data_IF_959695743811
#
_entry.id   IF_959695743811
#
_cell.length_a   1.000
_cell.length_b   1.000
_cell.length_c   1.000
_cell.angle_alpha   90.00
_cell.angle_beta   90.00
_cell.angle_gamma   90.00
#
_symmetry.space_group_name_H-M   'P 1'
#
loop_
_entity.id
_entity.type
_entity.pdbx_description
1 polymer ?
#
# COMPACT_ATOMS: atom_id res chain seq x y z
N UNK A 1 -33.22 -27.28 7.00
CA UNK A 1 -32.52 -26.04 7.58
C UNK A 1 -30.77 -27.00 7.66
N UNK A 2 -30.29 -25.82 6.91
CA UNK A 2 -28.91 -25.83 7.30
C UNK A 2 -28.61 -24.22 6.49
N UNK A 3 -27.46 -23.59 6.84
CA UNK A 3 -27.38 -22.02 6.98
C UNK A 3 -27.06 -21.83 5.51
N UNK A 4 -27.40 -20.38 4.55
CA UNK A 4 -27.34 -20.30 3.47
C UNK A 4 -25.64 -18.90 4.10
N UNK A 5 -24.89 -19.40 3.59
CA UNK A 5 -23.14 -18.77 3.67
C UNK A 5 -23.97 -17.38 3.53
N UNK A 6 -23.74 -16.54 3.89
CA UNK A 6 -23.48 -15.05 3.40
C UNK A 6 -22.16 -15.01 3.76
N UNK A 7 -21.34 -14.47 2.65
CA UNK A 7 -20.39 -13.81 2.97
C UNK A 7 -20.29 -12.22 3.56
N UNK A 8 -20.41 -12.58 4.90
CA UNK A 8 -19.70 -11.05 5.09
C UNK A 8 -18.39 -10.44 5.03
N UNK A 9 -18.58 -8.82 4.81
CA UNK A 9 -17.27 -8.28 4.45
C UNK A 9 -16.20 -8.17 5.42
N UNK A 10 -15.11 -8.09 5.18
CA UNK A 10 -14.16 -8.52 6.22
C UNK A 10 -13.24 -7.11 6.33
N UNK A 11 -12.42 -6.77 7.27
CA UNK A 11 -11.49 -5.97 7.55
C UNK A 11 -10.29 -6.69 8.32
N UNK A 12 -9.18 -6.78 7.64
CA UNK A 12 -8.11 -7.29 7.69
C UNK A 12 -6.61 -6.77 7.71
N UNK A 13 -6.38 -6.84 8.75
CA UNK A 13 -4.61 -6.35 9.24
C UNK A 13 -3.60 -6.36 8.03
N UNK A 14 -2.79 -5.77 7.57
CA UNK A 14 -1.97 -5.78 6.94
C UNK A 14 -0.93 -5.31 6.67
N UNK A 15 -0.33 -4.47 8.16
CA UNK A 15 0.43 -4.08 8.93
C UNK A 15 0.28 -2.97 10.07
N UNK A 16 1.39 -2.91 11.25
CA UNK A 16 1.15 -2.65 12.63
C UNK A 16 0.55 -3.68 13.43
N UNK A 17 0.42 -3.14 14.88
CA UNK A 17 -0.06 -4.39 15.76
C UNK A 17 -1.00 -5.20 15.68
N UNK A 18 -1.68 -5.26 15.10
CA UNK A 18 -3.04 -5.92 14.27
C UNK A 18 -2.37 -6.54 12.75
N UNK A 19 -1.62 -7.14 12.61
CA UNK A 19 -1.41 -7.50 11.22
C UNK A 19 -1.38 -9.05 11.34
N UNK A 20 -2.35 -9.52 10.41
CA UNK A 20 -2.71 -10.74 9.75
C UNK A 20 -3.94 -11.16 11.05
N UNK A 21 -4.87 -10.18 11.68
CA UNK A 21 -6.05 -10.39 12.76
C UNK A 21 -7.19 -10.00 11.48
N UNK A 22 -8.03 -10.42 11.97
CA UNK A 22 -9.39 -10.54 10.57
C UNK A 22 -10.82 -10.39 11.41
N UNK A 23 -11.53 -8.98 11.26
CA UNK A 23 -12.77 -9.06 11.31
C UNK A 23 -13.33 -8.92 10.46
N UNK A 24 -14.56 -10.14 10.82
CA UNK A 24 -16.17 -9.68 9.83
C UNK A 24 -17.15 -8.73 10.44
N UNK A 25 -17.73 -8.02 9.29
CA UNK A 25 -18.15 -6.92 9.49
C UNK A 25 -19.32 -7.41 9.60
N UNK A 26 -19.94 -7.66 10.69
CA UNK A 26 -21.58 -8.61 10.65
C UNK A 26 -22.59 -7.14 10.96
N UNK A 27 -22.47 -5.84 12.02
CA UNK A 27 -22.26 -4.71 12.27
C UNK A 27 -21.66 -3.83 12.52
N UNK A 28 -21.88 -2.71 12.75
CA UNK A 28 -21.06 -1.11 13.67
C UNK A 28 -19.70 -2.09 14.25
N UNK A 29 -18.65 -1.59 13.00
CA UNK A 29 -17.77 -2.19 14.45
C UNK A 29 -17.01 -0.66 14.65
N UNK A 30 -16.24 -0.12 15.69
CA UNK A 30 -15.71 0.68 16.07
C UNK A 30 -13.75 0.15 16.57
N UNK A 31 -13.24 1.36 15.69
CA UNK A 31 -11.75 1.15 15.67
C UNK A 31 -11.02 2.27 16.67
N UNK A 32 -10.80 2.01 17.69
CA UNK A 32 -9.45 2.94 18.59
C UNK A 32 -8.95 2.38 19.49
N UNK A 33 -8.12 3.10 20.53
CA UNK A 33 -7.29 2.68 21.68
C UNK A 33 -8.58 1.68 22.23
N UNK A 34 -9.48 2.11 23.62
CA UNK A 34 -10.15 2.01 24.29
C UNK A 34 -10.60 0.47 24.26
N UNK A 35 -10.47 -0.05 25.32
CA UNK A 35 -11.01 -1.78 25.35
C UNK A 35 -12.19 -2.10 24.97
N UNK A 36 -13.39 -1.20 25.12
CA UNK A 36 -14.77 -1.11 24.71
C UNK A 36 -14.78 -1.24 22.98
N UNK A 37 -14.07 -0.88 22.26
CA UNK A 37 -14.05 -0.97 20.49
C UNK A 37 -13.91 -2.69 20.03
N UNK A 38 -14.53 -2.62 18.82
CA UNK A 38 -14.42 -3.82 18.41
C UNK A 38 -13.26 -4.25 17.61
N UNK A 39 -12.40 -3.46 17.27
CA UNK A 39 -10.71 -3.51 17.01
C UNK A 39 -10.22 -2.23 18.14
N UNK A 40 -9.24 -2.86 18.46
CA UNK A 40 -8.61 -2.18 19.89
C UNK A 40 -6.77 -2.81 19.21
N UNK A 41 -6.53 -0.95 19.49
CA UNK A 41 -5.57 -0.73 19.18
C UNK A 41 -4.32 -0.05 20.57
N UNK A 42 -3.61 -0.84 21.12
CA UNK A 42 -3.20 -0.02 21.77
C UNK A 42 -2.24 0.49 21.70
N UNK A 43 -2.36 2.14 21.10
CA UNK A 43 -0.98 2.76 20.86
C UNK A 43 -1.86 3.99 20.81
N UNK A 44 -0.81 4.71 22.03
CA UNK A 44 -1.16 6.25 22.23
C UNK A 44 -1.21 7.72 21.07
N UNK A 45 -1.21 7.14 20.21
CA UNK A 45 -1.21 7.46 18.37
C UNK A 45 -2.53 7.21 18.29
N UNK A 46 -3.32 6.23 18.40
CA UNK A 46 -4.91 6.24 18.33
C UNK A 46 -5.88 6.42 19.09
N UNK A 47 -6.34 7.36 19.00
CA UNK A 47 -7.65 7.78 19.83
C UNK A 47 -8.47 7.08 20.61
N UNK A 48 -8.89 7.13 21.20
CA UNK A 48 -9.74 5.94 22.08
C UNK A 48 -11.29 5.57 21.64
N UNK A 49 -11.60 6.43 21.20
CA UNK A 49 -12.50 6.17 19.62
C UNK A 49 -12.26 7.14 18.45
N UNK A 50 -11.74 5.73 17.50
CA UNK A 50 -11.07 6.57 16.20
C UNK A 50 -11.98 6.70 14.97
N UNK A 51 -12.10 5.37 14.60
CA UNK A 51 -13.01 5.37 13.29
C UNK A 51 -14.06 4.66 13.59
N UNK A 52 -14.95 4.64 12.82
CA UNK A 52 -15.98 3.68 12.14
C UNK A 52 -16.62 3.38 11.24
N UNK A 53 -16.50 1.90 11.44
CA UNK A 53 -17.18 1.69 10.20
C UNK A 53 -18.47 1.16 10.37
N UNK A 54 -19.61 1.40 9.46
CA UNK A 54 -20.85 1.07 9.41
C UNK A 54 -21.53 0.42 8.37
N UNK A 55 -22.53 -0.50 8.12
CA UNK A 55 -23.35 -0.96 7.33
C UNK A 55 -24.18 -0.09 7.01
N UNK A 56 -24.61 0.49 5.74
CA UNK A 56 -25.44 1.71 4.81
C UNK A 56 -26.24 1.10 3.92
N UNK A 57 -27.41 1.25 3.55
CA UNK A 57 -27.81 0.64 2.58
C UNK A 57 -27.08 0.92 1.44
N UNK A 58 -26.10 1.31 1.14
CA UNK A 58 -25.77 2.13 -0.18
C UNK A 58 -24.18 1.23 0.08
N UNK A 59 -23.43 0.56 1.14
CA UNK A 59 -22.29 -0.53 1.32
C UNK A 59 -21.70 -0.04 2.64
N UNK A 60 -20.55 -0.34 2.75
CA UNK A 60 -20.19 -0.47 4.13
C UNK A 60 -19.16 0.72 3.94
N UNK A 61 -19.40 1.75 5.47
CA UNK A 61 -18.92 3.15 5.20
C UNK A 61 -17.43 2.90 6.19
N UNK A 62 -17.13 4.19 5.89
CA UNK A 62 -16.13 3.86 6.59
C UNK A 62 -15.80 5.66 7.27
N UNK A 63 -15.72 6.23 8.64
CA UNK A 63 -16.07 7.55 9.16
C UNK A 63 -14.49 7.74 10.39
N UNK A 64 -14.42 8.53 10.35
CA UNK A 64 -13.53 9.15 11.39
C UNK A 64 -14.07 9.77 12.43
N UNK A 65 -13.93 9.61 13.86
CA UNK A 65 -14.74 9.95 14.60
C UNK A 65 -13.79 11.52 15.22
N UNK A 66 -13.63 12.41 14.65
CA UNK A 66 -12.38 13.31 14.89
C UNK A 66 -11.48 12.86 15.88
N UNK A 67 -10.53 11.75 15.04
CA UNK A 67 -9.38 11.77 15.71
C UNK A 67 -7.83 12.66 15.59
N UNK A 68 -7.11 12.59 16.45
CA UNK A 68 -5.92 13.17 16.87
C UNK A 68 -4.89 13.00 15.17
N UNK A 69 -4.94 12.20 14.39
CA UNK A 69 -3.92 11.50 14.02
C UNK A 69 -5.02 11.23 12.36
N UNK A 70 -6.25 11.35 12.04
CA UNK A 70 -6.77 10.67 11.14
C UNK A 70 -7.02 9.58 10.97
N UNK A 71 -7.62 9.13 10.21
CA UNK A 71 -8.39 8.16 9.06
C UNK A 71 -7.98 8.25 7.78
N UNK A 72 -7.63 7.89 6.98
CA UNK A 72 -6.95 7.70 6.12
C UNK A 72 -7.43 6.42 4.79
N UNK A 73 -7.72 6.80 3.87
CA UNK A 73 -8.38 5.63 2.82
C UNK A 73 -7.39 5.60 1.49
N UNK A 74 -6.77 4.56 1.09
CA UNK A 74 -5.48 4.71 -0.08
C UNK A 74 -4.40 5.97 0.14
N UNK A 75 -4.52 6.25 1.33
CA UNK A 75 -3.56 7.39 1.37
C UNK A 75 -3.70 8.63 1.28
N UNK A 76 -5.12 9.00 1.55
CA UNK A 76 -5.96 10.15 1.62
C UNK A 76 -6.45 10.36 2.56
N UNK A 77 -6.63 11.57 3.55
CA UNK A 77 -7.10 11.85 4.58
C UNK A 77 -8.78 11.78 4.43
N UNK A 78 -9.67 11.02 5.28
CA UNK A 78 -10.91 11.65 5.55
C UNK A 78 -11.26 12.75 6.23
N UNK A 79 -12.53 13.41 5.23
CA UNK A 79 -13.11 14.58 5.45
C UNK A 79 -14.21 14.63 5.81
N UNK A 80 -14.83 13.57 5.23
CA UNK A 80 -16.35 12.72 5.15
C UNK A 80 -16.45 11.45 5.49
N UNK A 81 -17.42 10.73 6.15
CA UNK A 81 -17.59 9.16 5.38
C UNK A 81 -17.78 9.14 4.08
N UNK A 82 -17.04 7.81 3.65
CA UNK A 82 -16.82 7.25 2.60
C UNK A 82 -17.15 6.08 2.54
N UNK A 83 -18.12 5.55 1.11
CA UNK A 83 -18.25 4.10 1.21
C UNK A 83 -16.89 3.33 0.68
N UNK A 84 -16.12 2.16 1.44
CA UNK A 84 -15.69 1.72 1.34
C UNK A 84 -15.67 0.37 -0.10
N UNK A 85 -15.04 0.28 -0.99
CA UNK A 85 -14.68 -0.62 -2.17
C UNK A 85 -14.13 -1.50 -2.11
N UNK A 86 -13.88 -2.80 -2.72
CA UNK A 86 -13.24 -4.03 -2.35
C UNK A 86 -11.81 -3.69 -2.70
N UNK A 87 -10.99 -4.15 -1.99
CA UNK A 87 -9.94 -3.76 -1.74
C UNK A 87 -9.06 -2.43 -1.27
N UNK A 88 -9.64 -1.38 -1.09
CA UNK A 88 -9.47 -0.14 -0.33
C UNK A 88 -8.58 -0.61 0.54
N UNK A 89 -7.71 0.33 1.57
CA UNK A 89 -6.77 0.22 1.83
C UNK A 89 -7.30 1.25 2.85
N UNK A 90 -7.34 0.84 4.30
CA UNK A 90 -7.83 1.56 5.62
C UNK A 90 -6.76 2.07 6.55
N UNK A 91 -6.36 2.71 6.88
CA UNK A 91 -5.74 3.45 7.69
C UNK A 91 -5.99 3.87 8.89
N UNK A 92 -5.59 3.55 10.20
CA UNK A 92 -5.50 4.11 11.41
C UNK A 92 -4.01 5.01 11.72
N UNK A 93 -4.38 6.40 11.67
CA UNK A 93 -2.86 7.41 12.54
C UNK A 93 -1.55 6.41 11.30
N UNK A 94 -0.89 6.93 11.41
CA UNK A 94 0.34 6.58 10.73
C UNK A 94 1.07 4.88 11.40
N UNK A 95 0.04 4.21 11.94
CA UNK A 95 0.59 3.12 12.81
C UNK A 95 0.20 1.61 12.47
N UNK A 96 -1.43 1.64 11.73
CA UNK A 96 -2.03 0.53 11.56
C UNK A 96 -2.70 0.15 10.49
N UNK A 97 -2.70 -0.44 9.48
CA UNK A 97 -2.95 -0.46 8.01
C UNK A 97 -3.62 -1.86 8.69
N UNK A 98 -5.45 -1.70 7.42
CA UNK A 98 -6.25 -2.73 6.66
C UNK A 98 -6.47 -2.21 5.46
N UNK A 99 -7.01 -3.84 4.79
CA UNK A 99 -7.44 -3.95 3.65
C UNK A 99 -9.01 -4.41 4.11
N UNK A 100 -9.84 -3.56 2.88
CA UNK A 100 -11.88 -3.80 3.39
C UNK A 100 -11.50 -5.23 1.83
N UNK A 101 -12.66 -5.67 2.21
CA UNK A 101 -13.14 -7.28 1.36
C UNK A 101 -14.57 -6.84 1.51
N UNK A 102 -15.14 -6.78 0.20
CA UNK A 102 -16.23 -6.61 -0.10
C UNK A 102 -17.27 -8.30 0.09
N UNK A 103 -18.47 -8.84 0.73
CA UNK A 103 -18.88 -9.99 0.38
C UNK A 103 -19.32 -10.41 -0.73
N UNK A 104 -19.79 -9.08 -1.82
CA UNK A 104 -20.06 -9.33 -3.19
C UNK A 104 -19.13 -9.41 -4.11
N UNK A 105 -18.22 -10.47 -4.28
CA UNK A 105 -17.72 -10.54 -5.24
C UNK A 105 -18.41 -11.31 -6.13
N UNK A 106 -18.84 -10.57 -6.43
CA UNK A 106 -20.06 -10.87 -8.05
C UNK A 106 -20.23 -9.36 -8.56
N UNK A 107 -20.16 -9.22 -9.52
CA UNK A 107 -20.91 -7.92 -10.66
C UNK A 107 -21.71 -7.77 -10.89
N UNK A 108 -22.35 -6.69 -10.74
CA UNK A 108 -23.68 -6.48 -11.68
C UNK A 108 -23.30 -6.44 -12.84
N UNK A 109 -23.49 -7.49 -13.90
CA UNK A 109 -23.54 -7.58 -15.49
C UNK A 109 -24.53 -6.38 -15.69
N UNK A 110 -24.10 -5.21 -15.43
CA UNK A 110 -24.77 -4.10 -16.21
C UNK A 110 -24.55 -4.05 -18.11
N UNK A 111 -25.15 -3.85 -18.89
CA UNK A 111 -24.62 -3.72 -20.44
C UNK A 111 -24.52 -2.48 -20.96
N UNK A 112 -22.85 -2.29 -21.01
CA UNK A 112 -22.97 -1.03 -21.56
C UNK A 112 -22.05 -0.11 -20.93
N UNK A 113 -21.04 -0.12 -19.76
CA UNK A 113 -19.83 0.31 -19.19
C UNK A 113 -18.83 0.22 -20.30
N UNK A 114 -17.74 0.86 -20.46
CA UNK A 114 -16.42 0.54 -21.45
C UNK A 114 -15.62 -0.02 -20.08
N UNK A 115 -15.44 -1.62 -19.77
CA UNK A 115 -14.51 -2.25 -19.28
C UNK A 115 -12.68 -1.42 -19.60
N UNK A 116 -12.34 -1.11 -18.63
CA UNK A 116 -11.40 -0.74 -18.75
C UNK A 116 -10.33 -1.69 -18.40
N UNK A 117 -9.31 -2.08 -19.51
CA UNK A 117 -8.73 -3.47 -19.79
C UNK A 117 -7.83 -3.73 -19.19
N UNK A 118 -7.75 -4.00 -18.07
CA UNK A 118 -7.06 -3.89 -16.16
C UNK A 118 -7.39 -5.58 -15.79
N UNK A 119 -8.98 -6.03 -15.88
CA UNK A 119 -8.94 -6.94 -15.55
C UNK A 119 -9.51 -8.28 -15.87
N UNK A 120 -8.08 -9.19 -16.69
CA UNK A 120 -8.36 -10.53 -16.87
C UNK A 120 -7.88 -11.74 -15.66
N UNK A 121 -8.42 -12.11 -15.10
CA UNK A 121 -8.17 -13.13 -13.75
C UNK A 121 -7.26 -14.07 -14.74
N UNK A 122 -6.10 -14.47 -14.32
CA UNK A 122 -4.57 -14.65 -14.73
C UNK A 122 -3.49 -13.91 -14.82
N UNK A 123 -4.17 -12.64 -14.91
CA UNK A 123 -2.77 -11.67 -15.09
C UNK A 123 -2.71 -11.25 -13.29
N UNK A 124 -1.68 -11.46 -12.57
CA UNK A 124 -1.11 -10.57 -11.67
C UNK A 124 -0.47 -9.28 -12.57
N UNK A 125 -0.59 -8.07 -12.32
CA UNK A 125 0.31 -7.31 -12.81
C UNK A 125 1.42 -7.07 -12.50
N UNK A 126 1.90 -8.04 -11.78
CA UNK A 126 3.41 -7.99 -10.82
C UNK A 126 4.22 -8.49 -11.98
N UNK A 127 4.70 -7.05 -12.29
CA UNK A 127 6.10 -7.16 -12.95
C UNK A 127 7.45 -7.47 -12.00
N UNK A 128 8.34 -8.01 -13.56
CA UNK A 128 9.61 -9.37 -12.60
C UNK A 128 10.48 -8.34 -11.04
N UNK A 129 9.74 -7.06 -10.96
CA UNK A 129 10.22 -6.44 -9.73
C UNK A 129 9.05 -6.19 -8.92
N UNK A 130 8.38 -7.29 -7.79
CA UNK A 130 8.00 -6.81 -6.46
C UNK A 130 8.59 -6.07 -5.18
N UNK A 131 7.54 -5.24 -4.97
CA UNK A 131 7.90 -4.88 -3.59
C UNK A 131 7.16 -4.97 -2.58
N UNK A 132 7.41 -5.12 -1.56
CA UNK A 132 6.77 -5.40 -0.20
C UNK A 132 6.94 -4.52 0.67
N UNK A 133 6.15 -3.49 0.41
CA UNK A 133 6.41 -2.01 1.68
C UNK A 133 6.55 -2.19 3.02
N UNK A 134 5.21 -2.75 3.73
CA UNK A 134 4.89 -3.48 4.90
C UNK A 134 6.09 -4.17 5.40
N UNK A 135 6.65 -5.26 4.49
CA UNK A 135 7.61 -6.56 5.18
C UNK A 135 8.99 -5.94 4.93
N UNK A 136 9.20 -4.78 4.10
CA UNK A 136 10.32 -3.92 3.53
C UNK A 136 11.29 -5.62 3.00
N UNK A 137 10.58 -6.45 2.09
CA UNK A 137 10.73 -7.08 1.37
C UNK A 137 10.81 -7.04 -0.21
N UNK A 138 11.78 -7.38 -1.10
CA UNK A 138 11.68 -7.16 -2.60
C UNK A 138 11.82 -8.48 -2.79
N UNK A 139 11.36 -8.95 -4.21
CA UNK A 139 11.82 -10.11 -5.17
C UNK A 139 11.81 -9.26 -6.74
N UNK A 140 12.71 -10.19 -7.23
CA UNK A 140 12.92 -9.83 -8.20
C UNK A 140 13.13 -11.04 -9.56
N UNK A 141 12.69 -11.44 -10.34
CA UNK A 141 12.37 -12.05 -11.89
C UNK A 141 11.89 -13.39 -10.62
N UNK A 142 10.79 -13.21 -9.27
CA UNK A 142 10.58 -14.54 -8.10
C UNK A 142 11.40 -14.53 -7.54
N UNK A 143 12.79 -14.24 -7.20
CA UNK A 143 14.14 -14.09 -6.42
C UNK A 143 13.86 -13.49 -5.56
N UNK A 144 13.34 -13.93 -3.97
CA UNK A 144 13.46 -12.88 -3.09
C UNK A 144 15.50 -11.83 -2.85
N UNK A 145 15.87 -11.05 -2.56
CA UNK A 145 16.63 -10.24 -2.47
C UNK A 145 17.02 -10.46 -1.25
N UNK A 146 18.42 -11.09 -0.85
CA UNK A 146 18.67 -11.78 0.36
C UNK A 146 19.93 -11.90 0.60
N UNK A 147 21.14 -10.93 1.51
CA UNK A 147 20.76 -9.49 2.12
C UNK A 147 19.28 -8.89 2.25
N UNK A 148 18.75 -8.74 2.73
CA UNK A 148 17.65 -7.38 2.65
C UNK A 148 18.10 -5.68 2.20
N UNK A 149 17.47 -5.11 1.47
CA UNK A 149 18.09 -3.78 0.76
C UNK A 149 18.19 -2.85 2.31
N UNK A 150 19.49 -2.21 2.19
CA UNK A 150 19.59 -1.12 3.32
C UNK A 150 18.31 -0.43 3.07
N UNK A 151 17.84 0.47 4.07
CA UNK A 151 16.50 1.47 4.58
C UNK A 151 16.52 2.74 3.46
N UNK A 152 18.28 3.15 2.74
CA UNK A 152 18.23 4.03 2.04
C UNK A 152 17.75 3.54 0.34
N UNK A 153 18.17 2.18 0.45
CA UNK A 153 17.84 1.60 -0.67
C UNK A 153 16.48 1.04 -0.94
N UNK A 154 16.05 0.20 -0.17
CA UNK A 154 14.58 -0.03 -0.05
C UNK A 154 13.98 2.02 -0.24
N UNK A 155 14.17 2.49 0.39
CA UNK A 155 13.21 4.12 -0.01
C UNK A 155 13.20 4.05 -1.33
N UNK A 156 14.72 3.90 -2.20
CA UNK A 156 14.77 4.95 -3.16
C UNK A 156 13.66 3.88 -4.18
N UNK A 157 13.99 2.83 -3.72
CA UNK A 157 13.35 1.42 -4.81
C UNK A 157 11.40 1.95 -4.64
N UNK A 158 11.12 2.03 -3.21
CA UNK A 158 9.65 2.35 -2.90
C UNK A 158 9.13 3.39 -3.71
N UNK A 159 9.98 4.87 -3.90
CA UNK A 159 9.53 5.91 -4.09
C UNK A 159 9.28 5.94 -5.52
N UNK A 160 10.31 5.44 -6.21
CA UNK A 160 9.97 4.50 -7.77
C UNK A 160 9.42 3.74 -7.93
N UNK A 161 8.69 2.53 -7.18
CA UNK A 161 7.86 1.73 -7.20
C UNK A 161 6.57 2.30 -7.24
N UNK A 162 6.06 3.55 -6.39
CA UNK A 162 4.31 4.19 -5.98
C UNK A 162 4.42 5.08 -7.11
N UNK A 163 5.48 5.39 -8.09
CA UNK A 163 5.43 6.26 -9.28
C UNK A 163 5.57 5.42 -10.81
N UNK A 164 4.82 4.38 -10.87
CA UNK A 164 5.26 3.54 -12.03
C UNK A 164 5.27 4.45 -13.78
N UNK A 165 6.20 3.62 -13.95
CA UNK A 165 6.30 4.34 -15.24
C UNK A 165 6.08 5.94 -15.45
N UNK A 166 6.83 6.72 -14.30
CA UNK A 166 6.48 8.12 -14.38
C UNK A 166 8.09 8.74 -14.03
N UNK A 167 9.05 9.55 -14.55
CA UNK A 167 9.91 10.39 -14.11
C UNK A 167 9.80 10.75 -12.82
N UNK A 168 11.08 10.64 -11.69
CA UNK A 168 10.62 11.05 -10.77
C UNK A 168 11.92 11.81 -10.36
N UNK A 169 12.08 13.29 -9.84
CA UNK A 169 12.87 14.32 -9.83
C UNK A 169 13.77 13.21 -9.00
N UNK A 170 15.09 14.33 -8.99
CA UNK A 170 16.33 13.66 -8.24
C UNK A 170 15.82 14.34 -7.01
N UNK A 171 15.46 15.26 -7.23
CA UNK A 171 15.25 16.28 -5.64
C UNK A 171 14.22 15.62 -4.71
N UNK A 172 13.18 15.19 -5.12
CA UNK A 172 12.12 14.27 -4.46
C UNK A 172 12.62 13.19 -4.24
N UNK A 173 13.00 12.38 -5.05
CA UNK A 173 14.19 11.05 -4.76
C UNK A 173 15.01 11.27 -2.98
N UNK A 174 15.71 12.19 -2.97
CA UNK A 174 16.40 12.80 -1.75
C UNK A 174 15.63 13.16 -0.64
N UNK A 175 14.57 13.34 -1.49
CA UNK A 175 13.65 13.94 -0.20
C UNK A 175 13.30 12.43 0.41
N UNK A 176 12.32 11.39 -0.43
CA UNK A 176 12.01 10.45 -0.20
C UNK A 176 12.82 9.30 0.90
N UNK A 177 14.51 9.05 0.52
CA UNK A 177 15.58 8.76 0.80
C UNK A 177 15.59 9.17 2.77
N UNK A 178 16.48 10.12 2.50
CA UNK A 178 16.87 10.86 3.53
C UNK A 178 15.94 11.70 4.67
N UNK A 179 14.64 12.15 3.92
CA UNK A 179 13.71 12.81 4.59
C UNK A 179 13.86 14.12 4.80
N UNK A 180 13.42 15.44 5.36
CA UNK A 180 13.42 16.63 5.03
C UNK A 180 14.19 17.07 6.07
N UNK A 181 14.33 16.15 7.22
CA UNK A 181 15.70 17.53 8.38
C UNK A 181 16.50 16.71 7.35
N UNK A 182 16.79 15.66 7.18
CA UNK A 182 18.27 15.23 6.68
C UNK A 182 18.51 15.06 5.51
N UNK A 183 17.72 16.10 4.66
CA UNK A 183 18.18 16.16 3.55
C UNK A 183 19.06 17.58 2.83
N UNK A 184 18.93 18.04 4.28
CA UNK A 184 19.72 19.56 4.06
C UNK A 184 21.02 19.51 4.32
N UNK A 185 21.89 19.14 3.08
CA UNK A 185 22.77 18.76 3.33
C UNK A 185 23.49 17.37 2.19
N UNK A 186 22.49 16.71 1.87
CA UNK A 186 23.20 15.12 1.16
C UNK A 186 23.09 15.73 -0.30
N UNK A 187 24.32 15.74 -0.84
CA UNK A 187 24.81 15.92 -2.49
C UNK A 187 23.95 14.81 -3.20
N UNK A 188 23.27 15.53 -4.56
CA UNK A 188 23.08 14.65 -5.61
C UNK A 188 24.14 13.62 -5.96
N UNK A 189 25.27 13.52 -5.73
CA UNK A 189 26.54 12.21 -5.42
C UNK A 189 26.32 11.32 -4.67
N UNK A 190 25.52 11.88 -3.51
CA UNK A 190 25.11 10.46 -2.59
C UNK A 190 23.79 9.43 -2.92
N UNK A 191 22.79 10.49 -3.66
CA UNK A 191 21.86 9.59 -4.56
C UNK A 191 22.35 9.15 -5.79
N UNK A 192 23.10 9.15 -6.46
CA UNK A 192 23.88 9.20 -7.93
C UNK A 192 24.81 7.24 -7.15
N UNK A 193 25.70 7.54 -6.00
CA UNK A 193 26.14 6.19 -5.16
C UNK A 193 24.86 5.50 -4.83
N UNK A 194 24.04 5.89 -4.03
CA UNK A 194 22.79 4.56 -3.66
C UNK A 194 21.95 4.29 -4.99
N UNK A 195 21.84 4.96 -6.10
CA UNK A 195 21.09 4.42 -7.57
C UNK A 195 22.29 3.21 -7.64
N UNK A 196 23.59 3.58 -7.74
CA UNK A 196 24.71 2.40 -8.36
C UNK A 196 24.59 1.25 -7.79
N UNK A 197 24.49 1.65 -6.11
CA UNK A 197 24.54 0.15 -5.26
C UNK A 197 23.14 -0.90 -5.26
N UNK A 198 21.83 -0.34 -6.10
CA UNK A 198 21.02 -0.53 -5.70
C UNK A 198 20.61 -1.50 -7.82
N UNK A 199 21.22 -0.76 -9.17
CA UNK A 199 21.80 -1.27 -9.49
C UNK A 199 22.86 -2.59 -9.64
N UNK A 200 23.31 -2.53 -8.51
CA UNK A 200 24.42 -3.58 -8.95
C UNK A 200 23.83 -4.50 -7.78
N UNK A 201 23.04 -4.12 -7.18
CA UNK A 201 22.02 -5.25 -6.22
C UNK A 201 21.23 -5.98 -7.37
N UNK A 202 20.35 -5.51 -7.81
CA UNK A 202 19.29 -6.04 -8.53
C UNK A 202 19.91 -6.57 -9.73
N UNK A 203 21.22 -6.25 -10.63
CA UNK A 203 21.61 -6.48 -11.63
C UNK A 203 22.46 -8.39 -10.89
N UNK A 204 22.49 -8.01 -9.80
CA UNK A 204 23.11 -9.58 -9.10
C UNK A 204 22.10 -10.54 -9.58
N UNK A 205 20.73 -10.05 -9.12
CA UNK A 205 19.83 -10.96 -9.35
C UNK A 205 19.14 -11.42 -10.71
N UNK A 206 18.63 -10.52 -11.54
CA UNK A 206 18.10 -10.23 -12.91
C UNK A 206 19.32 -9.66 -13.79
N UNK A 207 20.11 -10.01 -14.43
CA UNK A 207 21.15 -9.83 -15.07
C UNK A 207 20.41 -9.07 -16.77
N UNK A 208 18.93 -9.93 -16.99
CA UNK A 208 18.62 -9.54 -18.07
C UNK A 208 17.67 -8.41 -18.35
N UNK A 209 17.92 -7.54 -17.47
CA UNK A 209 17.17 -6.16 -17.43
C UNK A 209 17.06 -5.44 -16.34
N UNK A 210 17.66 -4.12 -17.18
CA UNK A 210 17.74 -2.78 -16.11
C UNK A 210 15.97 -2.17 -15.43
N UNK A 211 16.30 -2.46 -14.44
CA UNK A 211 14.95 -2.00 -13.93
C UNK A 211 14.77 -0.66 -13.13
N UNK A 212 16.33 0.60 -13.16
CA UNK A 212 16.31 1.52 -13.23
C UNK A 212 16.85 2.49 -14.61
N UNK A 213 16.03 3.32 -14.97
CA UNK A 213 16.32 4.23 -16.23
C UNK A 213 16.77 5.75 -15.40
N UNK A 214 17.84 5.88 -15.98
CA UNK A 214 18.19 7.76 -15.54
C UNK A 214 17.56 8.09 -16.79
N UNK A 215 16.61 8.80 -16.94
CA UNK A 215 16.55 10.36 -17.47
C UNK A 215 17.09 11.89 -17.49
N UNK A 216 18.10 11.92 -18.47
CA UNK A 216 19.12 12.73 -18.81
C UNK A 216 18.17 14.32 -18.67
N UNK A 217 18.69 15.08 -17.45
CA UNK A 217 17.96 16.58 -16.90
C UNK A 217 16.49 16.28 -16.43
N UNK A 218 16.06 15.12 -15.64
CA UNK A 218 14.73 15.24 -15.42
C UNK A 218 14.56 13.84 -14.12
N UNK A 219 15.47 13.13 -13.96
CA UNK A 219 15.77 12.04 -12.59
C UNK A 219 15.86 10.91 -13.06
N UNK A 220 15.09 9.85 -12.76
CA UNK A 220 14.99 8.05 -12.67
C UNK A 220 13.61 8.02 -12.91
N UNK A 221 13.40 6.84 -13.50
CA UNK A 221 12.21 6.04 -13.38
C UNK A 221 12.41 4.06 -13.32
N UNK A 222 11.44 4.08 -12.68
CA UNK A 222 11.58 2.30 -12.24
C UNK A 222 11.03 1.63 -14.18
N UNK A 223 11.46 0.81 -14.99
CA UNK A 223 11.18 0.12 -16.13
C UNK A 223 10.90 -1.44 -15.10
N UNK A 224 9.83 -1.77 -14.81
CA UNK A 224 9.29 -2.46 -14.33
C UNK A 224 8.38 -4.01 -15.73
N UNK A 225 8.87 -4.93 -16.27
CA UNK A 225 8.26 -5.38 -17.26
C UNK A 225 7.21 -6.61 -16.37
N UNK A 226 6.77 -6.89 -17.62
CA UNK A 226 5.66 -8.06 -16.64
C UNK A 226 6.44 -9.38 -16.91
N UNK A 227 6.26 -10.20 -15.17
CA UNK A 227 6.98 -11.10 -15.29
C UNK A 227 6.70 -12.32 -16.96
N UNK A 228 7.79 -12.38 -17.15
CA UNK A 228 7.72 -13.87 -18.42
C UNK A 228 7.13 -14.76 -17.70
N UNK A 229 6.03 -15.36 -18.79
CA UNK A 229 5.17 -16.56 -18.49
C UNK A 229 6.17 -17.64 -19.14
#
# INVERSE_FOLDING_TARGET
MKSINADLPILIGQAGPLNGNRWEIEKELLIGRDDTCGVVIHDRQVSRYHARISITPDGVALEDLASKNGTYRNGVLLERPVVLQDGDQVQIAMIQHFVYLSSDSTVPLGPGVPIPEAFQPGTSPAGRLVLDPLSRRVWVAGTEVNPALSVPQFRLLEALYNHRGSVVARQDLVVAVWGDEEATGVSEQALDALVRRLRDRLAGLDRSHDYLLTVRGYGLRLDNPPARS
#
